data_IF_974168491809
#
_entry.id   IF_974168491809
#
_cell.length_a   1.000
_cell.length_b   1.000
_cell.length_c   1.000
_cell.angle_alpha   90.00
_cell.angle_beta   90.00
_cell.angle_gamma   90.00
#
_symmetry.space_group_name_H-M   'P 1'
#
loop_
_entity.id
_entity.type
_entity.pdbx_description
1 polymer ?
#
# COMPACT_ATOMS: atom_id res chain seq x y z
N UNK A 1 53.32 32.96 14.32
CA UNK A 1 53.13 32.06 12.93
C UNK A 1 52.02 30.55 12.99
N UNK A 2 51.72 30.55 14.68
CA UNK A 2 50.97 29.32 14.65
C UNK A 2 49.18 30.08 14.57
N UNK A 3 48.83 31.37 14.73
CA UNK A 3 47.43 31.71 15.31
C UNK A 3 46.89 31.77 13.62
N UNK A 4 47.82 32.07 12.53
CA UNK A 4 47.44 32.19 11.02
C UNK A 4 47.28 30.65 11.01
N UNK A 5 47.39 29.94 10.92
CA UNK A 5 47.91 28.21 10.34
C UNK A 5 46.27 27.67 10.79
N UNK A 6 45.93 28.31 12.53
CA UNK A 6 45.46 27.71 13.40
C UNK A 6 43.77 28.08 12.35
N UNK A 7 43.69 29.25 11.55
CA UNK A 7 42.65 29.91 11.42
C UNK A 7 42.29 29.42 10.08
N UNK A 8 43.22 29.02 9.34
CA UNK A 8 43.53 28.85 7.78
C UNK A 8 42.88 27.11 8.03
N UNK A 9 43.45 26.19 9.25
CA UNK A 9 42.64 25.10 9.14
C UNK A 9 40.57 25.39 9.54
N UNK A 10 40.72 25.92 10.53
CA UNK A 10 39.05 25.85 10.68
C UNK A 10 38.37 26.39 9.50
N UNK A 11 38.80 27.51 8.51
CA UNK A 11 38.17 27.68 7.15
C UNK A 11 38.05 26.86 6.37
N UNK A 12 39.09 25.98 6.36
CA UNK A 12 39.32 25.07 5.31
C UNK A 12 38.10 23.71 5.85
N UNK A 13 38.03 23.35 7.08
CA UNK A 13 37.11 22.50 7.68
C UNK A 13 35.86 22.82 7.70
N UNK A 14 35.32 24.61 7.27
CA UNK A 14 34.13 25.30 7.55
C UNK A 14 34.10 25.08 5.80
N UNK A 15 34.78 25.08 4.79
CA UNK A 15 34.50 25.01 3.21
C UNK A 15 33.95 23.99 3.14
N UNK A 16 34.86 22.78 3.62
CA UNK A 16 34.65 21.34 3.06
C UNK A 16 33.52 20.95 3.97
N UNK A 17 32.75 21.91 4.95
CA UNK A 17 31.28 20.68 5.66
C UNK A 17 30.30 21.55 4.74
N UNK A 18 30.34 22.60 4.32
CA UNK A 18 29.74 23.68 3.44
C UNK A 18 29.08 22.81 1.77
N UNK A 19 30.28 22.17 1.30
CA UNK A 19 30.43 21.90 0.21
C UNK A 19 29.47 20.31 0.22
N UNK A 20 29.67 19.66 1.73
CA UNK A 20 28.77 18.40 2.24
C UNK A 20 27.02 18.42 2.09
N UNK A 21 26.82 19.21 1.66
CA UNK A 21 25.08 20.34 1.89
C UNK A 21 24.55 20.79 0.20
N UNK A 22 25.22 20.19 -0.38
CA UNK A 22 24.16 20.57 -1.77
C UNK A 22 22.96 19.20 -1.38
N UNK A 23 22.07 20.29 -1.16
CA UNK A 23 20.74 19.70 -0.96
C UNK A 23 20.07 20.15 -2.23
N UNK A 24 19.92 19.00 -3.25
CA UNK A 24 19.04 19.48 -3.78
C UNK A 24 17.55 19.75 -4.08
N UNK A 25 17.60 21.43 -4.41
CA UNK A 25 16.39 22.18 -3.99
C UNK A 25 15.29 21.88 -5.27
N UNK A 26 15.20 20.51 -5.53
CA UNK A 26 14.11 20.04 -6.43
C UNK A 26 13.42 18.92 -5.41
N UNK A 27 11.92 19.16 -5.70
CA UNK A 27 10.93 18.27 -5.15
C UNK A 27 11.05 16.59 -6.10
N UNK A 28 10.38 15.60 -5.66
CA UNK A 28 10.74 14.32 -6.38
C UNK A 28 9.73 14.26 -7.60
N UNK A 29 10.44 14.60 -8.39
CA UNK A 29 9.82 13.90 -10.08
C UNK A 29 9.70 12.38 -9.95
N UNK A 30 8.73 11.51 -10.71
CA UNK A 30 8.71 10.06 -10.90
C UNK A 30 9.55 9.66 -11.61
N UNK A 31 10.08 10.37 -12.81
CA UNK A 31 10.66 10.10 -14.02
C UNK A 31 12.10 10.45 -13.74
N UNK A 32 12.70 11.41 -12.36
CA UNK A 32 14.21 11.78 -11.77
C UNK A 32 14.52 10.13 -11.30
N UNK A 33 13.60 9.20 -10.40
CA UNK A 33 13.95 8.24 -9.90
C UNK A 33 14.76 7.12 -10.09
N UNK A 34 15.26 6.30 -9.61
CA UNK A 34 15.87 5.15 -10.30
C UNK A 34 15.62 4.22 -9.93
N UNK A 35 15.08 2.84 -10.81
CA UNK A 35 14.60 1.79 -10.28
C UNK A 35 14.23 1.46 -8.39
N UNK A 36 15.05 1.72 -7.94
CA UNK A 36 15.44 1.14 -6.64
C UNK A 36 14.40 2.50 -5.80
N UNK A 37 14.50 3.39 -6.23
CA UNK A 37 13.97 4.63 -5.52
C UNK A 37 12.54 4.63 -5.47
N UNK A 38 11.81 3.92 -7.06
CA UNK A 38 10.37 4.51 -8.17
C UNK A 38 9.41 3.74 -6.96
N UNK A 39 9.43 2.50 -6.86
CA UNK A 39 8.76 1.76 -6.14
C UNK A 39 7.76 2.52 -4.66
N UNK A 40 6.67 2.59 -4.66
CA UNK A 40 6.45 3.55 -3.19
C UNK A 40 6.63 4.68 -2.82
N UNK A 41 6.93 5.57 -4.04
CA UNK A 41 7.38 6.55 -4.04
C UNK A 41 6.52 7.97 -4.34
N UNK A 42 6.18 9.29 -3.74
CA UNK A 42 5.41 9.97 -3.63
C UNK A 42 6.07 11.30 -4.20
N UNK A 43 5.48 11.88 -5.28
CA UNK A 43 5.90 12.99 -6.17
C UNK A 43 5.92 14.02 -5.05
N UNK A 44 6.49 15.15 -5.43
CA UNK A 44 6.41 16.78 -5.18
C UNK A 44 4.65 17.47 -5.30
N UNK A 45 3.86 16.58 -7.00
CA UNK A 45 2.85 16.83 -6.54
C UNK A 45 1.54 15.52 -5.42
N UNK A 46 2.43 15.52 -5.03
CA UNK A 46 1.20 14.30 -4.30
C UNK A 46 1.10 13.07 -5.10
N UNK A 47 1.48 12.52 -5.98
CA UNK A 47 1.12 11.28 -7.10
C UNK A 47 1.89 10.02 -6.62
N UNK A 48 1.78 9.88 -6.76
CA UNK A 48 2.56 7.51 -6.52
C UNK A 48 3.64 7.64 -7.74
N UNK A 49 4.14 7.32 -7.48
CA UNK A 49 5.41 6.43 -8.51
C UNK A 49 4.98 5.12 -9.05
N UNK A 50 5.21 5.00 -10.22
CA UNK A 50 5.31 3.55 -10.42
C UNK A 50 6.50 3.00 -11.16
N UNK A 51 6.55 1.91 -10.66
CA UNK A 51 7.68 0.99 -11.73
C UNK A 51 7.61 0.52 -12.85
N UNK A 52 7.91 0.84 -14.42
CA UNK A 52 7.15 0.35 -15.16
C UNK A 52 8.55 -0.65 -15.89
N UNK A 53 7.82 -1.88 -16.11
CA UNK A 53 9.28 -2.76 -17.02
C UNK A 53 9.54 -2.93 -18.63
N UNK A 54 9.69 -2.74 -19.56
CA UNK A 54 9.59 -2.99 -20.95
C UNK A 54 11.13 -3.77 -21.41
N UNK A 55 10.93 -4.37 -22.44
CA UNK A 55 11.65 -4.75 -23.35
C UNK A 55 12.16 -3.87 -24.06
N UNK A 56 13.50 -4.05 -24.54
CA UNK A 56 14.41 -2.96 -25.60
C UNK A 56 14.50 -4.60 -27.17
N UNK A 57 14.74 -3.24 -28.20
CA UNK A 57 14.77 -3.95 -29.41
C UNK A 57 16.11 -4.83 -29.17
N UNK A 58 16.46 -5.17 -28.61
CA UNK A 58 18.31 -6.20 -28.20
C UNK A 58 17.44 -7.23 -27.08
N UNK A 59 16.25 -7.38 -27.00
CA UNK A 59 15.60 -8.10 -25.62
C UNK A 59 16.36 -8.00 -24.56
N UNK A 60 17.31 -7.06 -23.72
CA UNK A 60 17.37 -6.62 -22.61
C UNK A 60 15.91 -5.58 -21.84
N UNK A 61 15.78 -6.46 -21.19
CA UNK A 61 14.79 -6.18 -19.67
C UNK A 61 15.65 -3.99 -19.33
N UNK A 62 14.60 -3.57 -19.48
CA UNK A 62 14.37 -1.94 -19.22
C UNK A 62 14.11 -1.51 -17.92
N UNK A 63 13.55 -0.74 -17.53
CA UNK A 63 12.32 -0.29 -16.34
C UNK A 63 12.67 1.26 -16.50
N UNK A 64 11.61 1.47 -16.30
CA UNK A 64 10.98 3.27 -15.90
C UNK A 64 10.19 3.54 -14.81
N UNK A 65 10.51 4.79 -13.68
CA UNK A 65 9.88 5.44 -13.30
C UNK A 65 8.90 6.68 -13.82
N UNK A 66 7.50 6.25 -13.63
CA UNK A 66 6.31 7.09 -14.06
C UNK A 66 5.38 7.41 -12.98
N UNK A 67 4.66 9.36 -13.52
CA UNK A 67 3.57 9.28 -12.29
C UNK A 67 2.48 8.50 -12.60
N UNK A 68 2.03 8.24 -11.37
CA UNK A 68 0.56 7.28 -11.55
C UNK A 68 -0.35 8.66 -11.44
N UNK A 69 -1.74 8.58 -11.53
CA UNK A 69 -3.03 9.35 -11.64
C UNK A 69 -3.31 9.22 -10.25
N UNK A 70 -2.55 7.90 -9.23
CA UNK A 70 -2.89 7.54 -8.24
C UNK A 70 -2.64 8.98 -6.79
N UNK A 71 -3.60 9.21 -6.02
CA UNK A 71 -3.06 10.45 -4.96
C UNK A 71 -2.66 9.48 -3.70
N UNK A 72 -1.66 10.46 -2.77
CA UNK A 72 -1.52 10.01 -1.76
C UNK A 72 -1.75 10.66 -0.65
N UNK A 73 -2.88 10.52 0.12
CA UNK A 73 -3.43 11.64 0.88
C UNK A 73 -2.19 12.17 1.83
N UNK A 74 -2.18 14.06 2.19
CA UNK A 74 -1.15 14.34 3.02
C UNK A 74 0.37 14.19 2.61
N UNK A 75 1.01 13.21 1.94
CA UNK A 75 1.93 13.01 1.64
C UNK A 75 2.61 13.33 0.59
N UNK A 76 3.67 13.81 0.63
CA UNK A 76 4.64 14.75 -0.45
C UNK A 76 6.37 14.10 -0.53
N UNK A 77 6.79 13.96 -1.47
CA UNK A 77 8.41 14.32 -1.40
C UNK A 77 8.88 13.43 -0.39
N UNK A 78 8.09 12.10 -0.36
CA UNK A 78 8.70 10.72 0.63
C UNK A 78 9.18 9.41 -0.77
N UNK A 79 10.11 8.72 -0.89
CA UNK A 79 10.47 7.58 -1.06
C UNK A 79 10.60 6.50 0.20
N UNK A 80 9.90 5.66 0.03
CA UNK A 80 9.46 4.75 1.30
C UNK A 80 10.67 4.09 1.58
N UNK A 81 11.00 3.46 2.99
CA UNK A 81 12.47 3.00 3.55
C UNK A 81 12.58 2.25 3.10
N UNK A 82 13.81 1.26 3.60
CA UNK A 82 13.80 -0.38 2.92
C UNK A 82 13.26 -0.61 4.40
N UNK A 83 12.73 0.03 5.50
CA UNK A 83 12.69 -0.77 6.93
C UNK A 83 10.97 -1.24 6.73
N UNK A 84 10.25 0.14 6.12
CA UNK A 84 8.74 0.00 5.73
C UNK A 84 8.48 -1.04 4.54
N UNK A 85 9.31 -1.45 3.54
CA UNK A 85 9.27 -1.66 2.38
C UNK A 85 9.01 -3.61 2.68
N UNK A 86 10.36 -3.91 3.74
CA UNK A 86 10.24 -4.99 4.51
C UNK A 86 9.38 -5.34 5.42
N UNK A 87 9.15 -4.40 6.19
CA UNK A 87 7.98 -4.74 7.81
C UNK A 87 6.51 -4.86 6.99
N UNK A 88 6.22 -4.49 5.72
CA UNK A 88 5.04 -4.44 4.85
C UNK A 88 4.99 -6.23 3.73
N UNK A 89 6.44 -6.38 3.47
CA UNK A 89 6.21 -7.62 2.69
C UNK A 89 6.65 -7.38 1.76
N UNK A 90 6.96 -6.44 1.29
CA UNK A 90 7.01 -5.40 -0.34
C UNK A 90 8.44 -5.88 -0.73
N UNK A 91 8.73 -5.66 -1.83
CA UNK A 91 9.55 -5.79 -2.36
C UNK A 91 10.26 -4.15 -3.34
N UNK A 92 11.06 -4.03 -3.79
CA UNK A 92 11.51 -2.00 -4.30
C UNK A 92 11.72 -2.58 -6.23
N UNK A 93 11.61 -3.61 -6.27
CA UNK A 93 11.25 -4.41 -8.02
C UNK A 93 9.91 -4.69 -7.89
N UNK A 94 8.76 -4.36 -6.38
CA UNK A 94 7.22 -4.39 -7.50
C UNK A 94 6.69 -3.52 -8.70
N UNK A 95 6.47 -4.20 -9.08
CA UNK A 95 5.84 -3.53 -10.77
C UNK A 95 4.46 -2.88 -10.72
N UNK A 96 3.98 -1.99 -10.73
CA UNK A 96 2.52 -1.67 -11.43
C UNK A 96 2.15 -0.99 -10.07
N UNK A 97 1.13 -0.50 -9.61
CA UNK A 97 0.20 -1.09 -8.62
C UNK A 97 -1.40 -1.85 -8.97
N UNK A 98 -0.99 -2.92 -7.92
CA UNK A 98 -2.38 -3.56 -7.90
C UNK A 98 -2.49 -3.81 -6.42
N UNK A 99 -4.07 -4.42 -6.39
CA UNK A 99 -4.67 -5.00 -4.90
C UNK A 99 -4.70 -6.11 -4.95
N UNK A 100 -4.24 -7.37 -6.25
CA UNK A 100 -4.22 -8.35 -6.13
C UNK A 100 -3.10 -8.58 -4.78
N UNK A 101 -2.32 -8.33 -4.27
CA UNK A 101 -1.61 -8.51 -3.22
C UNK A 101 -1.95 -8.81 -1.77
N UNK A 102 -3.48 -8.42 -1.50
CA UNK A 102 -4.50 -8.56 -0.66
C UNK A 102 -5.12 -9.68 -0.77
N UNK A 103 -4.94 -10.69 -1.73
CA UNK A 103 -5.39 -11.91 -1.78
C UNK A 103 -4.43 -12.63 -1.05
N UNK A 104 -3.51 -12.53 -0.98
CA UNK A 104 -1.97 -13.52 -0.31
C UNK A 104 -2.07 -13.33 0.97
N UNK A 105 -2.45 -14.10 1.99
CA UNK A 105 -2.43 -14.15 3.41
C UNK A 105 -1.08 -13.73 3.95
N UNK A 106 -0.24 -14.16 3.59
CA UNK A 106 1.10 -14.16 3.62
C UNK A 106 1.81 -12.38 3.78
N UNK A 107 1.44 -11.33 2.39
CA UNK A 107 1.34 -10.35 2.14
C UNK A 107 0.57 -9.75 3.33
N UNK A 108 -0.81 -10.41 3.55
CA UNK A 108 -1.65 -8.84 4.09
C UNK A 108 -1.42 -9.56 5.79
N UNK A 109 -0.62 -10.41 6.05
CA UNK A 109 -0.01 -10.44 7.75
C UNK A 109 0.73 -9.91 7.47
N UNK A 110 2.05 -9.49 6.94
CA UNK A 110 2.83 -8.35 7.20
C UNK A 110 2.05 -6.75 6.79
N UNK A 111 1.13 -6.80 5.98
CA UNK A 111 0.80 -5.31 6.12
C UNK A 111 0.08 -5.16 7.17
N UNK A 112 -0.60 -6.28 7.63
CA UNK A 112 -1.99 -5.95 8.78
C UNK A 112 -0.57 -5.83 10.22
N UNK A 113 0.45 -6.21 10.39
CA UNK A 113 1.65 -6.12 11.10
C UNK A 113 2.02 -4.57 11.96
N UNK A 114 2.01 -4.94 12.96
CA UNK A 114 2.14 -3.51 13.89
C UNK A 114 2.73 -2.58 13.15
N UNK A 115 4.33 -3.10 12.86
CA UNK A 115 5.44 -2.73 12.38
C UNK A 115 5.24 -1.56 11.05
N UNK A 116 4.48 -2.76 10.46
CA UNK A 116 3.91 -1.82 9.16
C UNK A 116 2.73 -0.72 8.67
N UNK A 117 1.51 -1.25 9.56
CA UNK A 117 0.60 -0.98 10.10
C UNK A 117 0.36 0.65 10.65
N UNK A 118 1.21 0.58 11.42
CA UNK A 118 1.49 1.91 12.45
C UNK A 118 2.73 3.06 12.55
N UNK A 119 3.55 2.14 11.43
CA UNK A 119 4.78 2.90 11.38
C UNK A 119 5.26 3.34 9.43
N UNK A 120 4.31 2.87 8.79
CA UNK A 120 4.52 3.09 7.02
C UNK A 120 3.52 3.26 6.75
N UNK A 121 2.74 4.76 6.62
CA UNK A 121 1.80 5.39 6.54
C UNK A 121 1.58 5.47 4.74
N UNK A 122 2.52 5.69 4.40
CA UNK A 122 2.28 5.92 2.54
C UNK A 122 2.17 4.61 2.66
N UNK A 123 2.32 3.25 2.61
CA UNK A 123 2.25 1.87 2.31
C UNK A 123 0.82 2.03 2.98
N UNK A 124 0.28 2.01 4.09
CA UNK A 124 -0.84 1.64 4.63
C UNK A 124 -1.75 2.57 4.21
N UNK A 125 -2.07 3.61 3.50
CA UNK A 125 -2.81 4.63 2.66
C UNK A 125 -2.93 4.12 1.54
N UNK A 126 -2.00 3.49 0.78
CA UNK A 126 -2.05 2.60 -0.94
C UNK A 126 -2.86 1.74 -0.35
N UNK A 127 -2.57 0.67 0.20
CA UNK A 127 -3.19 -0.45 0.04
C UNK A 127 -5.10 -0.49 1.29
N UNK A 128 -4.99 0.72 1.99
CA UNK A 128 -6.05 1.43 2.20
C UNK A 128 -7.46 1.70 1.07
N UNK A 129 -7.01 2.55 0.50
CA UNK A 129 -7.43 3.00 -0.86
C UNK A 129 -7.69 2.40 -1.88
N UNK A 130 -6.91 1.18 -2.46
CA UNK A 130 -6.76 -0.10 -2.73
C UNK A 130 -8.13 -0.75 -2.31
N UNK A 131 -8.19 -1.53 -1.06
CA UNK A 131 -8.93 -2.55 -0.64
C UNK A 131 -10.33 -1.60 -0.62
N UNK A 132 -10.38 -0.22 -0.46
CA UNK A 132 -11.56 0.25 -0.63
C UNK A 132 -11.98 0.30 -2.14
N UNK A 133 -11.28 0.86 -2.71
CA UNK A 133 -11.79 0.42 -4.35
C UNK A 133 -11.98 -0.67 -4.68
N UNK A 134 -11.86 -2.31 -4.00
CA UNK A 134 -12.22 -3.34 -4.17
C UNK A 134 -13.54 -3.80 -3.31
N UNK A 135 -13.98 -2.38 -2.73
CA UNK A 135 -15.39 -2.76 -1.42
C UNK A 135 -14.85 -3.61 -0.68
N UNK A 136 -13.26 -3.78 -0.14
CA UNK A 136 -12.87 -4.03 1.30
C UNK A 136 -12.54 -3.33 1.87
N UNK A 137 -12.79 -2.95 3.51
CA UNK A 137 -12.29 -2.24 4.88
C UNK A 137 -11.11 -2.92 4.87
N UNK A 138 -10.24 -2.40 4.36
CA UNK A 138 -8.67 -2.89 4.98
C UNK A 138 -8.63 -3.32 6.27
N UNK A 139 -8.71 -2.08 8.02
CA UNK A 139 -8.94 -3.01 9.01
C UNK A 139 -9.79 -3.68 9.61
N UNK A 140 -10.95 -3.91 8.40
CA UNK A 140 -11.51 -5.92 9.33
C UNK A 140 -10.80 -6.72 8.53
N UNK A 141 -10.37 -6.70 7.21
CA UNK A 141 -9.12 -7.12 6.71
C UNK A 141 -7.95 -8.22 7.85
N UNK A 142 -7.81 -6.81 8.75
CA UNK A 142 -6.59 -7.06 9.68
C UNK A 142 -7.10 -7.57 10.61
N UNK A 143 -8.32 -7.70 11.20
CA UNK A 143 -8.86 -7.94 12.25
C UNK A 143 -9.40 -9.12 11.93
N UNK A 144 -9.61 -9.68 10.46
CA UNK A 144 -10.21 -11.12 10.65
C UNK A 144 -8.62 -12.13 10.29
N UNK A 145 -7.63 -11.42 10.05
CA UNK A 145 -6.03 -11.89 10.14
C UNK A 145 -5.82 -12.67 11.37
N UNK A 146 -6.37 -11.33 12.39
CA UNK A 146 -5.73 -11.52 13.61
C UNK A 146 -6.65 -12.80 14.29
N UNK A 147 -7.73 -13.20 13.97
CA UNK A 147 -8.83 -13.72 14.56
C UNK A 147 -8.72 -15.27 14.05
N UNK A 148 -8.40 -15.39 12.82
CA UNK A 148 -7.92 -16.67 12.04
C UNK A 148 -8.02 -16.38 10.66
N UNK A 149 -6.37 -17.06 10.39
CA UNK A 149 -5.68 -16.75 8.96
C UNK A 149 -6.43 -18.03 7.60
N UNK A 150 -7.39 -19.22 8.05
CA UNK A 150 -7.89 -19.93 7.28
C UNK A 150 -9.50 -19.13 6.93
N UNK A 151 -10.09 -18.48 7.58
CA UNK A 151 -11.40 -17.91 7.19
C UNK A 151 -11.70 -17.04 6.07
N UNK A 152 -10.55 -16.10 5.97
CA UNK A 152 -10.52 -14.65 5.15
C UNK A 152 -10.96 -15.00 3.82
N UNK A 153 -9.88 -16.16 3.36
CA UNK A 153 -10.54 -17.10 2.16
C UNK A 153 -11.63 -16.92 1.22
N UNK A 154 -12.42 -17.01 2.00
CA UNK A 154 -13.79 -17.36 1.82
C UNK A 154 -15.00 -15.87 1.38
N UNK A 155 -14.43 -14.54 2.03
CA UNK A 155 -15.00 -13.47 2.04
C UNK A 155 -15.41 -12.57 1.12
N UNK A 156 -13.81 -12.39 0.54
CA UNK A 156 -13.43 -11.75 -0.74
C UNK A 156 -13.64 -12.59 -1.92
N UNK A 157 -13.78 -13.23 -2.00
CA UNK A 157 -14.61 -14.27 -3.40
C UNK A 157 -15.63 -14.24 -3.57
N UNK A 158 -16.51 -14.03 -2.42
CA UNK A 158 -18.09 -14.16 -2.33
C UNK A 158 -19.19 -12.69 -1.95
N UNK A 159 -18.79 -11.67 -2.09
CA UNK A 159 -19.73 -10.51 -1.89
C UNK A 159 -20.01 -9.17 -2.69
N UNK A 160 -20.78 -9.87 -3.68
CA UNK A 160 -21.74 -8.44 -4.40
C UNK A 160 -22.62 -8.54 -2.98
N UNK A 161 -22.59 -7.66 -1.85
CA UNK A 161 -23.26 -7.39 -1.22
C UNK A 161 -24.00 -6.00 -0.46
N UNK A 162 -25.43 -5.84 -0.45
CA UNK A 162 -25.94 -4.24 -0.60
C UNK A 162 -25.92 -3.86 1.12
N UNK A 163 -25.86 -3.14 1.37
CA UNK A 163 -25.69 -2.38 2.85
C UNK A 163 -26.89 -2.50 3.30
N UNK A 164 -27.69 -3.25 4.27
CA UNK A 164 -28.79 -2.63 5.45
C UNK A 164 -28.47 -2.59 6.31
N UNK A 165 -28.72 -1.52 7.20
CA UNK A 165 -28.06 -1.11 8.26
C UNK A 165 -29.07 -1.66 9.73
N UNK A 166 -28.77 -1.62 10.88
CA UNK A 166 -29.18 -1.09 11.99
C UNK A 166 -29.92 -2.57 13.09
N UNK A 167 -29.20 -2.51 14.45
CA UNK A 167 -30.02 -2.26 15.91
C UNK A 167 -29.88 -3.63 16.93
N UNK A 168 -29.62 -3.56 17.67
CA UNK A 168 -29.71 -4.54 18.82
C UNK A 168 -31.05 -5.49 19.35
N UNK A 169 -31.50 -6.29 20.18
CA UNK A 169 -31.66 -7.14 21.10
C UNK A 169 -32.05 -8.81 20.97
N UNK A 170 -32.75 -9.07 21.82
CA UNK A 170 -31.73 -10.61 22.14
C UNK A 170 -32.61 -11.87 21.51
N UNK A 171 -31.51 -12.73 22.20
CA UNK A 171 -32.15 -13.93 22.35
C UNK A 171 -33.17 -14.82 22.28
N UNK A 172 -33.59 -15.58 21.68
CA UNK A 172 -34.86 -16.87 21.68
C UNK A 172 -34.04 -17.83 20.63
N UNK A 173 -34.33 -19.27 21.30
CA UNK A 173 -34.16 -20.58 21.55
C UNK A 173 -34.17 -21.15 20.09
N UNK A 174 -33.73 -22.50 19.52
CA UNK A 174 -34.24 -23.07 18.05
C UNK A 174 -35.30 -23.86 18.50
N UNK A 175 -36.00 -23.35 16.85
CA UNK A 175 -37.21 -24.01 16.92
C UNK A 175 -36.60 -25.33 16.01
N UNK A 176 -37.51 -26.82 16.48
CA UNK A 176 -37.28 -27.87 15.68
C UNK A 176 -37.75 -27.51 14.00
N UNK A 177 -37.23 -28.31 13.27
CA UNK A 177 -37.21 -29.12 11.25
C UNK A 177 -38.57 -29.63 11.33
N UNK A 178 -39.29 -29.56 11.50
CA UNK A 178 -40.91 -30.01 10.76
C UNK A 178 -42.16 -29.18 10.94
N UNK A 179 -41.82 -28.48 9.06
CA UNK A 179 -43.59 -28.10 8.52
C UNK A 179 -42.88 -27.43 7.41
N UNK A 180 -42.55 -28.34 6.29
CA UNK A 180 -42.08 -27.87 5.29
C UNK A 180 -42.67 -28.81 3.83
N UNK A 181 -44.32 -28.92 3.71
CA UNK A 181 -45.17 -29.30 3.12
C UNK A 181 -46.30 -28.36 2.80
N UNK A 182 -45.64 -27.13 1.46
CA UNK A 182 -46.38 -26.54 1.28
C UNK A 182 -45.93 -27.13 -0.64
N UNK A 183 -47.22 -26.97 -1.40
CA UNK A 183 -47.94 -26.99 -2.94
C UNK A 183 -47.31 -26.22 -3.52
N UNK A 184 -47.05 -27.71 -4.66
CA UNK A 184 -46.66 -26.77 -5.84
C UNK A 184 -47.25 -25.72 -6.83
N UNK A 185 -47.00 -24.09 -7.05
CA UNK A 185 -47.20 -23.62 -8.13
C UNK A 185 -47.26 -23.65 -9.32
N UNK A 186 -47.85 -23.42 -9.80
CA UNK A 186 -48.04 -23.44 -11.47
C UNK A 186 -47.54 -22.21 -12.80
N UNK A 187 -46.61 -22.58 -13.61
CA UNK A 187 -46.20 -21.14 -14.32
C UNK A 187 -47.32 -20.72 -15.41
N UNK A 188 -47.40 -19.42 -15.32
CA UNK A 188 -48.44 -18.77 -16.66
C UNK A 188 -48.25 -19.36 -17.95
N UNK A 189 -49.02 -19.33 -18.93
CA UNK A 189 -48.86 -19.08 -20.22
C UNK A 189 -49.00 -17.36 -20.88
N UNK A 190 -47.88 -17.87 -21.85
CA UNK A 190 -48.11 -16.49 -23.03
C UNK A 190 -47.65 -17.73 -24.05
#
# INVERSE_FOLDING_TARGET
MGCLSSLYSLAALALLSSLLVQGTLGGITCEQLNKEDCAFAVSSSGKRCVLEKYVRRSGEEAYKCTTSNIEADKLKDLVETNQCIEACGLDRDTLGISSDSLLESRFTKKLCSPQCYQSCPNIVDLYFNLAAGEGVFLPNLCETQSKNPMRAKAEIKSSGINPVVLSDAPSISPISSADLLGSPVMPPSY
#
